data_IF_163756269955
#
_entry.id   IF_163756269955
#
_cell.length_a   1.000
_cell.length_b   1.000
_cell.length_c   1.000
_cell.angle_alpha   90.00
_cell.angle_beta   90.00
_cell.angle_gamma   90.00
#
_symmetry.space_group_name_H-M   'P 1'
#
loop_
_entity.id
_entity.type
_entity.pdbx_description
1 polymer ?
#
# COMPACT_ATOMS: atom_id res chain seq x y z
N UNK A 1 3.18 -15.64 -2.81
CA UNK A 1 1.60 -14.76 -2.46
C UNK A 1 0.79 -14.81 -1.83
N UNK A 2 -0.10 -14.91 -0.75
CA UNK A 2 -1.10 -14.97 0.28
C UNK A 2 -2.15 -14.32 -0.18
N UNK A 3 -3.32 -14.49 0.20
CA UNK A 3 -4.18 -13.41 -0.68
C UNK A 3 -5.21 -13.84 0.69
N UNK A 4 -6.12 -12.66 1.95
CA UNK A 4 -6.21 -13.04 3.09
C UNK A 4 -7.65 -12.49 3.01
N UNK A 5 -8.57 -13.47 3.47
CA UNK A 5 -10.35 -13.04 3.39
C UNK A 5 -10.27 -11.54 4.02
N UNK A 6 -11.27 -10.87 3.94
CA UNK A 6 -11.86 -9.59 4.25
C UNK A 6 -10.86 -8.34 4.10
N UNK A 7 -9.64 -8.72 2.81
CA UNK A 7 -9.43 -7.54 2.40
C UNK A 7 -10.15 -7.08 1.20
N UNK A 8 -10.19 -5.94 0.72
CA UNK A 8 -10.49 -5.51 -1.10
C UNK A 8 -9.08 -5.13 -1.58
N UNK A 9 -8.65 -5.66 -2.54
CA UNK A 9 -7.53 -5.36 -3.37
C UNK A 9 -7.66 -4.67 -4.61
N UNK A 10 -6.89 -3.87 -4.79
CA UNK A 10 -6.47 -2.75 -5.80
C UNK A 10 -6.26 -4.19 -7.33
N UNK A 11 -6.07 -2.98 -8.64
CA UNK A 11 -5.30 -3.48 -9.69
C UNK A 11 -3.79 -3.34 -9.67
N UNK A 12 -3.64 -2.68 -9.26
CA UNK A 12 -1.81 -2.45 -8.69
C UNK A 12 -1.11 -2.75 -7.48
N UNK A 13 -2.01 -3.42 -6.54
CA UNK A 13 -1.61 -4.61 -5.94
C UNK A 13 -1.37 -3.98 -4.43
N UNK A 14 -2.31 -2.88 -3.97
CA UNK A 14 -2.65 -2.49 -2.61
C UNK A 14 -3.53 -3.38 -2.38
N UNK A 15 -3.94 -3.31 -0.76
CA UNK A 15 -4.76 -3.83 -0.22
C UNK A 15 -5.73 -2.69 0.84
N UNK A 16 -6.98 -3.09 1.09
CA UNK A 16 -7.84 -1.85 2.14
C UNK A 16 -8.12 -2.95 2.99
N UNK A 17 -8.53 -2.95 4.30
CA UNK A 17 -8.93 -3.52 5.31
C UNK A 17 -10.17 -2.41 6.28
N UNK A 18 -11.28 -3.08 6.07
CA UNK A 18 -12.58 -1.62 6.88
C UNK A 18 -12.74 -2.20 7.94
N UNK A 19 -12.24 -1.18 9.59
CA UNK A 19 -13.11 -1.51 10.64
C UNK A 19 -13.54 -0.26 11.42
N UNK A 20 -14.87 -0.51 10.91
CA UNK A 20 -15.71 0.56 11.31
C UNK A 20 -15.53 2.10 10.34
N UNK A 21 -15.45 3.10 10.80
CA UNK A 21 -14.80 4.29 9.90
C UNK A 21 -13.65 4.27 9.97
N UNK A 22 -12.78 3.36 9.52
CA UNK A 22 -11.38 3.52 9.66
C UNK A 22 -10.64 2.17 8.30
N UNK A 23 -9.73 3.07 7.32
CA UNK A 23 -9.45 1.83 6.97
C UNK A 23 -7.88 1.75 7.19
N UNK A 24 -7.54 0.67 6.70
CA UNK A 24 -6.23 0.20 6.78
C UNK A 24 -5.52 -0.07 5.50
N UNK A 25 -4.49 0.17 5.31
CA UNK A 25 -3.89 0.24 3.77
C UNK A 25 -2.75 -0.33 4.14
N UNK A 26 -2.26 -1.15 2.78
CA UNK A 26 -1.04 -1.49 2.54
C UNK A 26 -0.88 -2.65 1.61
N UNK A 27 0.60 -3.03 1.31
CA UNK A 27 1.16 -3.60 -0.38
C UNK A 27 0.36 -4.91 -0.39
N UNK A 28 0.04 -5.75 -0.73
CA UNK A 28 -0.05 -6.97 -1.75
C UNK A 28 1.31 -8.51 -0.59
N UNK A 29 1.27 -9.12 -0.66
CA UNK A 29 1.87 -10.05 -0.59
C UNK A 29 3.11 -10.25 -1.77
N UNK A 30 2.35 -10.24 -2.71
CA UNK A 30 2.82 -10.01 -4.07
C UNK A 30 3.93 -8.67 -4.40
N UNK A 31 3.00 -7.62 -4.24
CA UNK A 31 4.21 -6.58 -3.95
C UNK A 31 4.97 -6.62 -3.71
N UNK A 32 5.40 -6.79 -2.48
CA UNK A 32 6.52 -6.93 -1.41
C UNK A 32 7.39 -7.88 -2.20
N UNK A 33 6.74 -9.55 -2.71
CA UNK A 33 7.72 -10.56 -3.51
C UNK A 33 8.77 -9.98 -4.40
N UNK A 34 7.85 -9.07 -5.39
CA UNK A 34 8.42 -8.22 -6.70
C UNK A 34 8.99 -7.58 -6.32
N UNK A 35 9.01 -6.79 -5.46
CA UNK A 35 10.07 -5.58 -4.83
C UNK A 35 11.40 -6.21 -4.23
N UNK A 36 11.20 -6.91 -3.38
CA UNK A 36 12.35 -7.77 -2.92
C UNK A 36 12.69 -7.15 -1.35
N UNK A 37 13.72 -6.76 -1.16
CA UNK A 37 13.86 -6.26 0.51
C UNK A 37 13.41 -5.03 0.44
N UNK A 38 12.25 -4.22 1.12
CA UNK A 38 11.96 -3.05 1.54
C UNK A 38 12.82 -2.33 2.68
N UNK A 39 13.70 -0.84 1.72
CA UNK A 39 14.88 -0.03 2.89
C UNK A 39 13.83 1.08 3.09
N UNK A 40 13.15 1.38 2.77
CA UNK A 40 12.46 2.87 3.09
C UNK A 40 11.44 2.84 2.73
N UNK A 41 10.28 3.67 3.45
CA UNK A 41 8.57 4.03 3.15
C UNK A 41 8.73 5.26 3.57
N UNK A 42 8.09 6.03 2.46
CA UNK A 42 7.50 7.31 2.69
C UNK A 42 6.47 7.53 3.01
N UNK A 43 5.71 7.72 4.35
CA UNK A 43 4.14 8.06 5.07
C UNK A 43 3.81 9.26 4.61
N UNK A 44 2.63 9.93 4.63
CA UNK A 44 1.72 10.68 4.59
C UNK A 44 2.39 11.21 6.20
N UNK A 45 1.88 12.65 5.96
CA UNK A 45 1.29 13.26 7.00
C UNK A 45 0.78 13.26 8.07
N UNK A 46 0.98 12.93 9.23
CA UNK A 46 -0.85 13.02 10.30
C UNK A 46 -1.88 13.72 9.96
N UNK A 47 -2.92 13.46 9.80
CA UNK A 47 -4.15 14.18 8.91
C UNK A 47 -3.67 14.95 7.76
N UNK A 48 -3.03 14.25 7.19
CA UNK A 48 -3.15 14.73 5.21
C UNK A 48 -4.14 14.10 4.70
N UNK A 49 -4.66 14.89 3.63
CA UNK A 49 -6.42 14.00 3.15
C UNK A 49 -6.19 13.76 1.81
N UNK A 50 -6.40 12.96 1.53
CA UNK A 50 -6.62 12.09 -0.22
C UNK A 50 -7.54 12.35 -0.96
N UNK A 51 -7.82 12.15 -2.09
CA UNK A 51 -8.99 11.55 -2.71
C UNK A 51 -8.51 9.72 -3.37
N UNK A 52 -10.00 9.64 -4.25
CA UNK A 52 -9.41 8.17 -4.45
C UNK A 52 -8.32 8.25 -5.56
N UNK A 53 -7.44 7.36 -5.92
CA UNK A 53 -6.18 7.45 -7.06
C UNK A 53 -5.42 8.27 -6.95
N UNK A 54 -5.53 9.10 -5.74
CA UNK A 54 -4.05 10.02 -5.06
C UNK A 54 -3.38 9.35 -4.60
N UNK A 55 -1.99 9.52 -4.64
CA UNK A 55 -0.32 8.80 -4.34
C UNK A 55 -0.46 9.51 -3.01
N UNK A 56 -0.37 9.04 -2.07
CA UNK A 56 -0.48 8.94 -0.99
C UNK A 56 0.84 8.33 0.01
N UNK A 57 1.86 7.63 -0.65
CA UNK A 57 3.00 6.72 -0.13
C UNK A 57 3.89 6.27 -0.66
N UNK A 58 5.14 6.10 -0.72
CA UNK A 58 6.20 5.72 -1.25
C UNK A 58 6.79 4.42 -0.69
N UNK A 59 7.31 3.51 -1.63
CA UNK A 59 7.67 2.35 -1.05
C UNK A 59 9.41 1.97 -2.03
N UNK A 60 10.29 1.68 -1.12
CA UNK A 60 11.31 1.81 -1.76
C UNK A 60 12.25 0.54 -1.44
N UNK A 61 12.56 -0.50 -2.42
CA UNK A 61 13.35 -1.44 -2.35
C UNK A 61 15.06 -1.14 -2.91
N UNK A 62 15.55 -1.76 -2.59
CA UNK A 62 16.78 -2.18 -3.25
C UNK A 62 16.98 -2.52 -4.48
N UNK A 63 16.07 -2.63 -5.29
CA UNK A 63 15.54 -2.85 -6.94
C UNK A 63 14.92 -1.78 -7.73
N UNK A 64 13.85 -1.27 -6.73
CA UNK A 64 13.23 -0.20 -7.51
C UNK A 64 12.02 0.89 -6.18
N UNK A 65 11.68 1.21 -6.79
CA UNK A 65 10.83 2.61 -5.98
C UNK A 65 9.57 2.67 -6.47
N UNK A 66 8.61 2.21 -5.93
CA UNK A 66 6.67 2.70 -6.16
C UNK A 66 6.21 2.93 -5.40
N UNK A 67 5.37 3.98 -6.26
CA UNK A 67 4.29 5.11 -5.77
C UNK A 67 2.74 3.94 -5.66
N UNK A 68 2.51 4.32 -3.90
CA UNK A 68 1.16 3.70 -3.44
C UNK A 68 0.10 4.91 -3.25
N UNK A 69 -1.18 3.75 -4.31
CA UNK A 69 -2.16 4.90 -4.26
C UNK A 69 -3.66 4.60 -3.27
N UNK A 70 -4.47 5.14 -3.34
CA UNK A 70 -5.62 5.01 -2.20
C UNK A 70 -6.88 4.65 -2.98
#
# INVERSE_FOLDING_TARGET
MKIVKGLYYSKDHEWIKIEGDRGYIGITDYAQEAMGDIVFIELPDVDESFAAEDNFAVVESVKAAADIYL
#
